data_IF_770894039485
#
_entry.id   IF_770894039485
#
_cell.length_a   1.000
_cell.length_b   1.000
_cell.length_c   1.000
_cell.angle_alpha   90.00
_cell.angle_beta   90.00
_cell.angle_gamma   90.00
#
_symmetry.space_group_name_H-M   'P 1'
#
loop_
_entity.id
_entity.type
_entity.pdbx_description
1 polymer ?
#
# COMPACT_ATOMS: atom_id res chain seq x y z
N UNK A 1 7.60 -4.80 10.70
CA UNK A 1 6.76 -4.69 9.66
C UNK A 1 5.41 -4.35 9.34
N UNK A 2 5.17 -4.16 8.51
CA UNK A 2 3.73 -3.01 7.90
C UNK A 2 3.32 -3.51 6.57
N UNK A 3 1.89 -3.20 6.78
CA UNK A 3 1.10 -3.46 5.20
C UNK A 3 1.67 -1.71 5.09
N UNK A 4 1.67 -1.96 3.54
CA UNK A 4 1.65 -0.46 2.93
C UNK A 4 0.83 -0.04 1.98
N UNK A 5 -0.25 1.04 1.66
CA UNK A 5 -0.81 1.59 0.77
C UNK A 5 0.12 0.99 -0.60
N UNK A 6 -0.95 0.50 -1.76
CA UNK A 6 0.07 0.82 -3.22
C UNK A 6 0.40 2.01 -3.56
N UNK A 7 -0.05 3.28 -2.70
CA UNK A 7 0.33 4.30 -3.08
C UNK A 7 2.24 4.78 -2.67
N UNK A 8 1.92 4.01 -1.77
CA UNK A 8 3.81 3.99 -1.20
C UNK A 8 4.58 3.90 -1.52
N UNK A 9 4.07 2.58 -2.18
CA UNK A 9 5.05 1.92 -3.35
C UNK A 9 5.27 2.67 -4.72
N UNK A 10 3.99 3.75 -5.19
CA UNK A 10 4.49 4.29 -6.19
C UNK A 10 4.95 5.34 -5.88
N UNK A 11 4.97 5.94 -4.86
CA UNK A 11 6.05 6.67 -4.61
C UNK A 11 7.24 6.43 -4.45
N UNK A 12 7.53 5.38 -3.99
CA UNK A 12 9.15 5.20 -3.89
C UNK A 12 9.40 4.80 -5.28
N UNK A 13 8.72 4.76 -5.99
CA UNK A 13 9.69 3.37 -7.33
C UNK A 13 9.23 4.95 -8.73
N UNK A 14 8.34 5.68 -8.35
CA UNK A 14 7.91 6.65 -9.51
C UNK A 14 8.14 7.93 -8.62
N UNK A 15 9.65 8.67 -9.07
CA UNK A 15 9.81 9.84 -8.74
C UNK A 15 9.08 11.17 -8.48
N UNK A 16 9.02 11.58 -7.43
CA UNK A 16 7.73 13.08 -6.80
C UNK A 16 8.20 13.37 -5.99
N UNK A 17 6.97 14.37 -5.73
CA UNK A 17 7.17 14.86 -4.74
C UNK A 17 6.63 14.24 -3.06
N UNK A 18 6.26 12.95 -3.29
CA UNK A 18 5.98 12.34 -2.10
C UNK A 18 6.84 11.10 -1.84
N UNK A 19 7.98 10.91 -2.65
CA UNK A 19 8.85 10.17 -2.90
C UNK A 19 9.48 10.07 -1.58
N UNK A 20 10.33 11.05 -1.11
CA UNK A 20 11.11 11.26 0.39
C UNK A 20 9.96 10.48 1.30
N UNK A 21 8.96 11.32 1.80
CA UNK A 21 8.21 10.33 2.83
C UNK A 21 7.81 9.30 2.86
N UNK A 22 8.06 8.36 1.56
CA UNK A 22 8.18 7.03 1.46
C UNK A 22 9.16 6.61 1.82
N UNK A 23 9.88 6.95 1.10
CA UNK A 23 11.96 6.24 1.80
C UNK A 23 12.08 6.82 2.80
N UNK A 24 11.61 7.47 3.86
CA UNK A 24 11.13 7.94 5.76
C UNK A 24 10.37 6.54 6.15
N UNK A 25 9.53 6.15 5.34
CA UNK A 25 8.84 4.95 6.08
C UNK A 25 9.46 4.12 6.05
N UNK A 26 10.15 3.69 4.54
CA UNK A 26 11.06 2.63 4.44
C UNK A 26 11.97 2.52 5.30
N UNK A 27 12.89 3.38 5.68
CA UNK A 27 13.85 3.19 6.91
C UNK A 27 13.42 3.38 7.63
N UNK A 28 12.36 3.98 8.59
CA UNK A 28 11.58 3.68 10.01
C UNK A 28 10.99 2.11 9.66
N UNK A 29 10.85 1.31 9.19
CA UNK A 29 10.53 0.09 8.89
C UNK A 29 10.32 -0.52 7.36
N UNK A 30 11.50 -1.35 7.56
CA UNK A 30 11.69 -1.77 6.22
C UNK A 30 11.19 -3.13 5.80
N UNK A 31 10.05 -3.95 6.59
CA UNK A 31 9.66 -4.67 6.45
C UNK A 31 8.32 -4.53 5.89
N UNK A 32 8.35 -4.49 4.26
CA UNK A 32 6.14 -4.05 3.32
C UNK A 32 6.34 -5.57 2.89
N UNK A 33 4.64 -5.22 3.36
CA UNK A 33 3.76 -6.87 3.33
C UNK A 33 2.67 -5.91 2.49
N UNK A 34 2.07 -6.33 1.77
CA UNK A 34 0.54 -6.09 0.99
C UNK A 34 -0.29 -7.38 0.31
N UNK A 35 -1.18 -6.99 0.51
CA UNK A 35 -2.36 -7.78 -0.57
C UNK A 35 -2.05 -8.11 -1.95
N UNK A 36 -1.87 -9.27 -2.22
CA UNK A 36 -1.39 -9.30 -3.96
C UNK A 36 -2.14 -8.54 -4.69
N UNK A 37 -3.05 -8.03 -4.20
CA UNK A 37 -4.50 -6.89 -5.18
C UNK A 37 -3.36 -5.73 -5.37
N UNK A 38 -2.64 -5.72 -4.54
CA UNK A 38 -1.66 -4.23 -4.84
C UNK A 38 -0.60 -4.41 -6.53
N UNK A 39 -0.26 -5.73 -6.93
CA UNK A 39 0.17 -5.70 -8.35
C UNK A 39 -0.79 -5.27 -9.12
N UNK A 40 -1.73 -5.14 -9.09
CA UNK A 40 -3.24 -5.22 -10.33
C UNK A 40 -3.51 -3.38 -9.84
N UNK A 41 -3.32 -2.83 -8.51
CA UNK A 41 -3.12 -1.63 -8.53
C UNK A 41 -1.87 -0.55 -9.17
N UNK A 42 -0.73 -1.33 -8.45
CA UNK A 42 0.57 -0.87 -9.02
C UNK A 42 0.12 -0.48 -10.52
N UNK A 43 -0.10 -1.75 -11.38
CA UNK A 43 0.14 -1.87 -12.93
C UNK A 43 -0.84 -0.80 -13.45
N UNK A 44 -2.44 -0.59 -12.92
CA UNK A 44 -2.77 0.37 -13.04
C UNK A 44 -2.11 1.80 -13.18
N UNK A 45 -1.68 2.07 -12.39
CA UNK A 45 -1.12 3.42 -12.06
C UNK A 45 -0.35 3.83 -13.15
N UNK A 46 0.81 2.57 -13.10
CA UNK A 46 2.16 2.90 -14.50
C UNK A 46 1.11 2.65 -15.75
N UNK A 47 0.10 1.99 -15.90
CA UNK A 47 -0.36 2.64 -17.25
C UNK A 47 -1.11 3.51 -17.60
N UNK A 48 -1.33 4.24 -16.42
CA UNK A 48 -2.03 5.61 -16.83
C UNK A 48 -1.07 6.54 -16.67
N UNK A 49 0.17 6.35 -16.38
CA UNK A 49 1.87 6.88 -16.63
C UNK A 49 1.91 6.95 -18.11
N UNK A 50 1.95 5.69 -18.27
CA UNK A 50 1.95 5.63 -19.87
C UNK A 50 1.20 6.14 -21.01
N UNK A 51 -0.21 6.66 -20.73
CA UNK A 51 -1.32 6.99 -21.31
C UNK A 51 -1.13 8.35 -21.51
N UNK A 52 -0.53 8.72 -20.37
CA UNK A 52 -1.19 10.33 -19.98
C UNK A 52 0.26 11.21 -19.61
N UNK A 53 1.06 10.73 -19.05
CA UNK A 53 2.67 11.21 -18.95
C UNK A 53 3.85 10.51 -20.24
N UNK A 54 3.14 9.72 -20.78
CA UNK A 54 4.19 9.71 -21.97
C UNK A 54 5.40 8.63 -21.25
N UNK A 55 5.31 7.91 -20.21
CA UNK A 55 6.49 6.59 -19.29
C UNK A 55 6.24 5.90 -20.51
N UNK A 56 7.33 5.37 -20.82
CA UNK A 56 7.78 4.26 -21.60
C UNK A 56 7.42 2.80 -21.75
N UNK A 57 7.32 1.96 -22.19
CA UNK A 57 7.00 0.85 -21.53
C UNK A 57 7.68 -0.09 -21.03
N UNK A 58 8.89 0.22 -21.68
CA UNK A 58 9.98 -0.79 -21.24
C UNK A 58 10.73 -0.26 -19.22
N UNK A 59 10.34 1.12 -19.44
CA UNK A 59 10.57 1.62 -18.20
C UNK A 59 9.44 1.62 -17.23
N UNK A 60 8.27 0.63 -17.63
CA UNK A 60 7.23 0.88 -16.80
C UNK A 60 7.44 -0.22 -16.33
N UNK A 61 7.69 -1.56 -16.94
CA UNK A 61 8.19 -2.61 -17.06
C UNK A 61 9.10 -3.06 -15.82
N UNK A 62 10.23 -2.06 -16.14
CA UNK A 62 11.51 -1.91 -14.96
C UNK A 62 11.21 -1.57 -13.92
N UNK A 63 10.09 -0.40 -13.67
CA UNK A 63 9.19 -0.01 -12.41
C UNK A 63 8.78 -1.71 -11.56
N UNK A 64 7.90 -1.97 -11.75
CA UNK A 64 7.46 -2.43 -11.96
C UNK A 64 7.79 -4.13 -11.12
N UNK A 65 8.49 -4.66 -12.61
CA UNK A 65 9.71 -5.30 -11.86
C UNK A 65 10.55 -4.86 -10.36
N UNK A 66 11.10 -4.37 -10.01
CA UNK A 66 11.85 -3.60 -8.78
C UNK A 66 10.41 -3.50 -7.88
N UNK A 67 9.53 -3.11 -7.93
CA UNK A 67 8.91 -2.86 -6.93
C UNK A 67 8.04 -4.50 -6.25
N UNK A 68 8.43 -5.35 -7.88
CA UNK A 68 7.79 -6.92 -7.24
C UNK A 68 8.98 -7.33 -6.44
N UNK A 69 10.17 -7.27 -6.53
CA UNK A 69 11.81 -7.60 -5.83
C UNK A 69 11.43 -7.23 -4.83
N UNK A 70 10.81 -6.07 -4.56
CA UNK A 70 11.12 -5.38 -3.00
C UNK A 70 9.83 -6.53 -2.10
N UNK A 71 8.95 -6.48 -2.97
CA UNK A 71 7.59 -7.19 -2.09
C UNK A 71 7.29 -8.80 -2.05
N UNK A 72 8.99 -9.59 -3.05
CA UNK A 72 9.13 -10.63 -2.80
C UNK A 72 8.58 -11.41 -1.54
N UNK A 73 8.24 -12.57 -1.08
CA UNK A 73 7.97 -13.13 0.45
C UNK A 73 7.13 -11.99 0.94
N UNK A 74 6.97 -11.24 0.99
CA UNK A 74 5.69 -10.13 1.60
C UNK A 74 4.09 -10.26 0.79
N UNK A 75 3.58 -11.07 0.14
CA UNK A 75 2.20 -11.07 -0.42
C UNK A 75 1.36 -12.21 -0.10
N UNK A 76 0.24 -11.66 0.38
CA UNK A 76 -0.86 -12.50 0.94
C UNK A 76 -2.12 -12.99 0.30
N UNK A 77 -2.72 -13.31 0.58
CA UNK A 77 -4.38 -13.03 0.58
C UNK A 77 -4.85 -13.01 1.60
N UNK A 78 -6.09 -12.64 1.37
CA UNK A 78 -6.98 -12.66 2.73
C UNK A 78 -8.48 -13.22 2.23
N UNK A 79 -8.97 -13.46 4.02
CA UNK A 79 -10.22 -14.22 3.81
C UNK A 79 -11.48 -13.48 2.66
N UNK A 80 -12.23 -13.94 2.08
CA UNK A 80 -13.09 -13.34 1.54
C UNK A 80 -14.56 -13.19 2.48
N UNK A 81 -14.68 -13.77 3.61
CA UNK A 81 -15.73 -13.67 4.72
C UNK A 81 -15.14 -12.42 6.23
N UNK A 82 -13.90 -12.13 5.72
CA UNK A 82 -13.05 -11.01 6.75
C UNK A 82 -13.44 -9.78 5.88
N UNK A 83 -13.11 -9.68 4.78
CA UNK A 83 -13.04 -8.60 4.19
C UNK A 83 -14.38 -7.90 3.40
N UNK A 84 -15.14 -8.73 3.59
CA UNK A 84 -16.78 -9.12 3.33
C UNK A 84 -17.13 -8.08 4.39
N UNK A 85 -17.02 -8.95 5.82
CA UNK A 85 -17.50 -8.46 7.20
C UNK A 85 -16.70 -6.94 7.12
N UNK A 86 -15.63 -6.75 6.83
CA UNK A 86 -14.96 -5.08 7.05
C UNK A 86 -15.77 -4.09 6.28
N UNK A 87 -15.77 -4.70 4.90
CA UNK A 87 -16.42 -3.69 4.04
C UNK A 87 -17.91 -3.32 4.53
N UNK A 88 -18.43 -4.05 5.04
CA UNK A 88 -20.14 -4.20 5.29
C UNK A 88 -19.94 -2.88 6.68
N UNK A 89 -18.87 -3.19 7.55
CA UNK A 89 -19.18 -2.64 8.70
C UNK A 89 -18.81 -1.09 8.34
N UNK A 90 -17.96 -0.75 7.45
CA UNK A 90 -16.92 0.44 7.45
C UNK A 90 -17.68 1.73 6.21
N UNK A 91 -18.36 0.51 5.28
CA UNK A 91 -18.69 1.34 3.96
C UNK A 91 -17.26 1.67 3.11
N UNK A 92 -15.74 0.96 3.43
CA UNK A 92 -15.05 0.92 2.42
C UNK A 92 -15.18 0.06 1.42
N UNK A 93 -14.27 0.15 0.41
CA UNK A 93 -14.83 -1.00 -0.44
C UNK A 93 -13.93 -2.27 0.10
N UNK A 94 -14.13 -3.05 -1.13
CA UNK A 94 -13.49 -5.03 -0.17
C UNK A 94 -12.10 -4.57 -1.15
N UNK A 95 -11.45 -3.75 -2.15
CA UNK A 95 -10.24 -3.66 -1.95
C UNK A 95 -9.01 -3.07 -0.90
N UNK A 96 -10.06 -2.07 -0.27
CA UNK A 96 -9.41 -1.37 0.59
C UNK A 96 -9.38 -2.34 1.83
N UNK A 97 -10.55 -3.10 2.00
CA UNK A 97 -10.71 -3.71 3.08
C UNK A 97 -9.67 -4.75 3.03
N UNK A 98 -8.99 -5.34 2.25
CA UNK A 98 -7.78 -6.55 1.94
C UNK A 98 -6.68 -6.02 3.14
N UNK A 99 -6.63 -4.71 2.58
CA UNK A 99 -5.31 -4.32 3.68
C UNK A 99 -5.42 -4.10 4.84
N UNK A 100 -6.63 -3.81 5.60
CA UNK A 100 -7.00 -3.65 6.83
C UNK A 100 -7.45 -5.05 7.28
N UNK A 101 -7.73 -5.83 6.65
CA UNK A 101 -8.11 -7.48 6.87
C UNK A 101 -6.31 -7.97 7.17
N UNK A 102 -5.16 -7.89 6.27
CA UNK A 102 -4.82 -8.25 6.23
C UNK A 102 -3.05 -7.83 7.58
N UNK A 103 -3.33 -6.37 7.65
CA UNK A 103 -2.83 -5.52 9.35
C UNK A 103 -3.55 -6.40 10.30
N UNK A 104 -4.26 -6.73 10.20
CA UNK A 104 -4.90 -7.32 11.11
C UNK A 104 -4.97 -8.68 11.70
N UNK A 105 -4.78 -9.25 10.73
CA UNK A 105 -4.41 -10.88 10.40
C UNK A 105 -2.87 -11.39 11.29
N UNK A 106 -2.03 -10.11 10.48
CA UNK A 106 -0.83 -10.22 11.09
C UNK A 106 -0.45 -9.44 12.16
N UNK A 107 -1.44 -8.58 12.82
CA UNK A 107 -1.29 -7.34 13.99
C UNK A 107 -0.57 -6.58 13.38
N UNK A 108 -0.04 -5.57 12.72
CA UNK A 108 0.29 -5.49 12.75
C UNK A 108 -0.40 -4.05 11.91
N UNK A 109 0.28 -2.28 12.13
CA UNK A 109 0.25 -1.30 11.60
C UNK A 109 0.04 -1.28 9.80
N UNK A 110 -0.98 -0.75 9.37
CA UNK A 110 -1.68 -0.32 8.05
C UNK A 110 -0.98 0.91 7.81
N UNK A 111 -0.19 0.97 6.88
CA UNK A 111 0.38 2.65 6.77
C UNK A 111 -0.64 3.55 5.66
N UNK A 112 -1.18 4.31 5.41
CA UNK A 112 -2.25 4.59 4.26
C UNK A 112 -2.41 6.00 4.95
N UNK A 113 -2.31 6.86 3.13
CA UNK A 113 -2.52 8.36 3.74
C UNK A 113 -4.33 8.61 3.32
N UNK A 114 -4.96 7.58 3.00
CA UNK A 114 -6.40 7.24 2.92
C UNK A 114 -7.44 7.52 3.64
N UNK A 115 -8.30 8.76 3.58
CA UNK A 115 -8.95 9.82 5.19
C UNK A 115 -10.38 8.57 5.27
N UNK A 116 -10.92 8.33 4.46
CA UNK A 116 -11.98 7.25 4.66
C UNK A 116 -11.40 6.31 5.39
N UNK A 117 -10.49 5.57 5.37
CA UNK A 117 -10.16 4.20 5.90
C UNK A 117 -9.13 4.30 7.01
N UNK A 118 -8.66 5.93 7.32
CA UNK A 118 -8.09 6.28 8.44
C UNK A 118 -9.12 6.69 9.42
N UNK A 119 -10.13 7.56 9.11
CA UNK A 119 -11.18 7.48 9.95
C UNK A 119 -11.91 6.13 9.96
N UNK A 120 -12.26 5.43 9.37
CA UNK A 120 -12.89 4.01 9.71
C UNK A 120 -12.07 2.82 10.72
N UNK A 121 -10.95 3.17 10.44
CA UNK A 121 -10.09 1.78 11.39
C UNK A 121 -9.13 2.52 12.04
N UNK A 122 -9.57 3.29 12.89
CA UNK A 122 -8.41 4.28 13.62
C UNK A 122 -7.28 3.41 14.54
N UNK A 123 -7.47 1.98 14.72
CA UNK A 123 -6.62 1.60 15.34
C UNK A 123 -5.74 0.68 15.01
N UNK A 124 -5.87 0.38 12.99
CA UNK A 124 -5.51 -0.22 12.50
C UNK A 124 -4.47 0.17 11.80
N UNK A 125 -5.13 1.51 11.06
CA UNK A 125 -4.92 2.40 9.97
C UNK A 125 -4.23 3.60 10.51
N UNK A 126 -2.83 3.80 10.09
CA UNK A 126 -2.35 5.45 10.77
C UNK A 126 -1.05 5.93 9.38
N UNK A 127 -1.53 7.20 8.78
CA UNK A 127 -0.38 8.04 7.74
C UNK A 127 0.98 7.54 8.20
N UNK A 128 1.08 8.37 6.69
CA UNK A 128 2.43 8.04 6.96
C UNK A 128 3.17 8.87 7.82
N UNK A 129 2.61 10.29 7.81
CA UNK A 129 3.47 11.11 8.98
C UNK A 129 3.33 10.40 10.17
N UNK A 130 2.39 10.41 10.95
CA UNK A 130 2.02 9.78 12.08
C UNK A 130 3.17 8.95 12.37
N UNK A 131 3.03 7.56 11.30
CA UNK A 131 3.87 6.42 11.88
C UNK A 131 5.29 7.07 12.01
N UNK A 132 5.65 7.85 10.85
CA UNK A 132 7.37 8.39 11.00
C UNK A 132 7.69 8.99 12.39
N UNK A 133 6.57 10.01 12.82
CA UNK A 133 6.80 10.55 14.14
C UNK A 133 6.78 9.57 15.69
N UNK A 134 6.27 8.39 15.47
CA UNK A 134 5.34 7.64 16.53
C UNK A 134 6.97 7.26 17.50
N UNK A 135 7.05 7.52 18.31
CA UNK A 135 8.31 7.14 19.72
C UNK A 135 8.54 5.53 19.36
N UNK A 136 9.88 5.17 19.38
CA UNK A 136 9.93 3.70 19.16
C UNK A 136 10.09 2.93 20.63
#
# INVERSE_FOLDING_TARGET
MIVVDTNLLVYLYVSGQNTAQAETVLVRDPVWVAPLLWRSEFRNVLAGLVHRRGLGLDDAVRIAHEAERRMAGGEYTVASHQVLGLAARSGCSADDCEFVGLARDLRVSFVTGDRQILAAFPSTAISPTAFVARRR
#
